data_IF_084821815135
#
_entry.id   IF_084821815135
#
_cell.length_a   1.000
_cell.length_b   1.000
_cell.length_c   1.000
_cell.angle_alpha   90.00
_cell.angle_beta   90.00
_cell.angle_gamma   90.00
#
_symmetry.space_group_name_H-M   'P 1'
#
loop_
_entity.id
_entity.type
_entity.pdbx_description
1 polymer ?
#
# COMPACT_ATOMS: atom_id res chain seq x y z
N UNK A 1 19.10 19.98 -16.25
CA UNK A 1 18.32 20.22 -15.52
C UNK A 1 18.95 20.19 -14.56
N UNK A 2 18.79 20.68 -12.87
CA UNK A 2 19.47 20.16 -12.29
C UNK A 2 19.59 18.61 -11.63
N UNK A 3 20.64 18.08 -11.46
CA UNK A 3 20.68 16.10 -11.71
C UNK A 3 19.66 16.23 -9.83
N UNK A 4 18.59 16.26 -9.94
CA UNK A 4 17.91 15.91 -8.47
C UNK A 4 18.51 14.29 -7.99
N UNK A 5 18.66 14.75 -6.89
CA UNK A 5 18.85 13.42 -5.97
C UNK A 5 18.00 13.04 -4.43
N UNK A 6 17.02 12.10 -5.26
CA UNK A 6 15.91 11.62 -4.44
C UNK A 6 16.50 11.03 -3.86
N UNK A 7 15.80 10.96 -2.20
CA UNK A 7 15.44 9.90 -1.33
C UNK A 7 13.90 9.67 -0.59
N UNK A 8 13.78 8.03 -1.13
CA UNK A 8 12.40 8.07 -1.01
C UNK A 8 12.07 7.08 0.45
N UNK A 9 11.36 7.51 1.09
CA UNK A 9 11.51 6.91 2.54
C UNK A 9 10.03 5.71 2.64
N UNK A 10 9.40 5.62 1.56
CA UNK A 10 8.47 4.69 1.60
C UNK A 10 7.80 3.85 0.13
N UNK A 11 8.04 2.68 0.07
CA UNK A 11 7.74 2.24 -1.05
C UNK A 11 7.00 2.47 -2.25
N UNK A 12 5.80 2.85 -2.13
CA UNK A 12 4.54 4.03 -2.59
C UNK A 12 5.53 5.10 -4.11
N UNK A 13 6.16 6.05 -2.86
CA UNK A 13 6.82 7.16 -3.59
C UNK A 13 8.25 6.85 -4.31
N UNK A 14 8.92 5.38 -4.02
CA UNK A 14 10.08 5.05 -4.71
C UNK A 14 9.53 4.73 -6.37
N UNK A 15 8.38 4.02 -6.20
CA UNK A 15 7.44 3.36 -7.32
C UNK A 15 6.98 4.33 -8.25
N UNK A 16 6.82 5.88 -7.81
CA UNK A 16 6.13 6.96 -7.83
C UNK A 16 7.63 7.59 -8.98
N UNK A 17 8.28 7.77 -8.36
CA UNK A 17 9.73 8.15 -8.79
C UNK A 17 9.61 6.97 -9.78
N UNK A 18 9.85 5.98 -9.72
CA UNK A 18 10.40 5.00 -11.18
C UNK A 18 9.10 5.06 -12.15
N UNK A 19 8.29 5.25 -11.84
CA UNK A 19 7.40 5.72 -13.41
C UNK A 19 6.97 6.93 -13.65
N UNK A 20 7.55 7.85 -13.37
CA UNK A 20 8.13 9.05 -13.31
C UNK A 20 9.36 9.38 -14.12
N UNK A 21 9.58 8.00 -14.70
CA UNK A 21 11.09 7.38 -15.36
C UNK A 21 12.77 8.34 -14.33
N UNK A 22 12.30 8.50 -13.42
CA UNK A 22 12.87 9.32 -12.59
C UNK A 22 14.52 8.19 -11.38
N UNK A 23 13.90 7.12 -11.95
CA UNK A 23 14.88 5.51 -11.11
C UNK A 23 16.27 5.87 -10.68
N UNK A 24 16.84 6.28 -11.72
CA UNK A 24 18.47 7.37 -11.77
C UNK A 24 18.57 8.14 -11.16
N UNK A 25 17.79 8.84 -10.56
CA UNK A 25 17.73 10.16 -9.52
C UNK A 25 17.56 9.65 -8.27
N UNK A 26 17.15 8.40 -8.10
CA UNK A 26 17.23 8.03 -6.63
C UNK A 26 18.50 7.22 -6.14
N UNK A 27 18.93 7.90 -4.72
CA UNK A 27 19.87 7.74 -4.24
C UNK A 27 19.98 7.09 -2.82
N UNK A 28 18.95 7.05 -2.55
CA UNK A 28 18.45 5.90 -0.84
C UNK A 28 16.71 6.39 -1.36
N UNK A 29 16.82 4.87 -0.21
CA UNK A 29 15.13 4.35 -0.32
C UNK A 29 15.17 3.64 1.47
N UNK A 30 14.13 3.28 1.39
CA UNK A 30 13.03 2.68 2.93
C UNK A 30 13.81 1.28 2.76
N UNK A 31 13.98 0.58 3.84
CA UNK A 31 14.31 -0.72 4.11
C UNK A 31 13.31 -1.74 3.52
N UNK A 32 12.12 -1.42 3.17
CA UNK A 32 11.33 -1.77 2.96
C UNK A 32 10.58 -1.50 1.19
N UNK A 33 11.36 -0.98 0.13
CA UNK A 33 11.56 -0.75 -1.11
C UNK A 33 12.01 -1.98 -1.37
N UNK A 34 11.45 -2.32 -2.50
CA UNK A 34 11.71 -3.78 -3.25
C UNK A 34 11.11 -3.49 -4.52
N UNK A 35 10.95 -2.49 -4.94
CA UNK A 35 10.52 -2.74 -6.72
C UNK A 35 10.90 -1.31 -6.98
N UNK A 36 11.35 -0.95 -8.14
CA UNK A 36 12.01 -1.87 -9.61
C UNK A 36 12.98 -2.76 -8.75
N UNK A 37 13.46 -3.33 -9.32
CA UNK A 37 14.39 -4.55 -8.50
C UNK A 37 15.60 -3.77 -8.89
N UNK A 38 16.01 -2.86 -9.87
CA UNK A 38 17.24 -2.17 -10.02
C UNK A 38 17.42 -1.34 -8.36
N UNK A 39 16.80 -0.92 -7.83
CA UNK A 39 16.98 0.23 -6.66
C UNK A 39 17.32 -0.70 -5.34
N UNK A 40 17.95 -2.21 -5.72
CA UNK A 40 18.36 -2.61 -4.33
C UNK A 40 19.47 -2.41 -4.04
N UNK A 41 20.36 -2.21 -4.96
CA UNK A 41 21.58 -1.56 -4.98
C UNK A 41 21.68 -0.51 -4.49
N UNK A 42 20.98 0.96 -4.06
CA UNK A 42 20.64 1.66 -3.24
C UNK A 42 20.52 1.73 -1.28
N UNK A 43 21.32 2.82 -0.75
CA UNK A 43 21.24 2.56 0.61
C UNK A 43 20.07 2.65 1.12
N UNK A 44 19.66 1.74 2.36
CA UNK A 44 19.00 1.90 3.05
C UNK A 44 18.57 3.58 3.79
N UNK A 45 17.88 4.08 3.92
CA UNK A 45 18.06 5.81 4.49
C UNK A 45 16.88 5.15 5.79
N UNK A 46 16.40 4.14 5.76
CA UNK A 46 15.82 4.13 7.37
C UNK A 46 15.44 2.69 7.67
N UNK A 47 15.08 2.24 9.15
CA UNK A 47 14.77 0.83 9.81
C UNK A 47 13.43 1.14 10.47
N UNK A 48 13.16 -0.52 10.90
CA UNK A 48 12.17 -1.02 11.79
C UNK A 48 12.60 -0.48 13.07
N UNK A 49 11.95 0.15 14.19
CA UNK A 49 12.69 -0.50 15.70
C UNK A 49 12.08 -1.22 16.22
N UNK A 50 10.76 -2.09 15.79
CA UNK A 50 10.24 -3.28 15.81
C UNK A 50 10.94 -4.45 15.24
N UNK A 51 10.56 -5.17 15.63
CA UNK A 51 10.47 -6.64 15.42
C UNK A 51 9.26 -7.18 14.69
N UNK A 52 9.45 -7.13 13.06
CA UNK A 52 8.28 -7.30 12.51
C UNK A 52 8.65 -8.47 11.81
N UNK A 53 9.03 -9.55 12.23
CA UNK A 53 8.80 -11.40 12.63
C UNK A 53 7.79 -11.58 13.73
N UNK A 54 7.29 -12.36 13.64
CA UNK A 54 6.22 -13.61 14.09
C UNK A 54 4.84 -12.91 13.29
N UNK A 55 3.78 -13.43 14.48
CA UNK A 55 2.35 -13.32 13.83
C UNK A 55 1.67 -11.99 14.02
N UNK A 56 0.60 -11.71 12.74
CA UNK A 56 0.19 -10.42 12.71
C UNK A 56 -0.14 -10.52 14.16
N UNK A 57 -1.16 -11.03 15.08
CA UNK A 57 -1.22 -10.14 16.63
C UNK A 57 0.03 -10.57 16.95
N UNK A 58 1.31 -10.62 17.27
CA UNK A 58 2.69 -10.04 17.73
C UNK A 58 3.12 -8.87 16.96
N UNK A 59 2.86 -8.23 15.94
CA UNK A 59 3.15 -7.16 15.44
C UNK A 59 2.37 -6.38 15.83
N UNK A 60 0.89 -5.99 15.42
CA UNK A 60 0.15 -5.64 16.01
C UNK A 60 0.11 -4.96 17.15
N UNK A 61 0.02 -6.00 18.52
CA UNK A 61 0.90 -5.90 20.07
C UNK A 61 1.89 -5.18 20.04
N UNK A 62 3.12 -4.96 19.27
CA UNK A 62 4.05 -4.16 18.82
C UNK A 62 4.31 -3.02 18.83
N UNK A 63 3.52 -2.65 17.95
CA UNK A 63 3.18 -1.57 16.98
C UNK A 63 2.28 -0.95 18.11
N UNK A 64 1.20 -1.35 18.82
CA UNK A 64 0.46 -0.64 19.73
C UNK A 64 1.64 -0.36 20.75
N UNK A 65 2.20 -1.34 21.25
CA UNK A 65 3.54 -0.64 22.16
C UNK A 65 3.95 0.65 22.58
N UNK A 66 4.42 0.62 21.21
CA UNK A 66 5.46 1.63 20.33
C UNK A 66 4.31 2.96 20.60
N UNK A 67 3.22 3.24 19.74
CA UNK A 67 2.63 4.07 19.63
C UNK A 67 1.88 4.96 20.87
N UNK A 68 1.51 3.76 22.09
CA UNK A 68 1.04 4.31 23.24
C UNK A 68 2.07 5.47 23.73
N UNK A 69 3.32 4.71 23.56
CA UNK A 69 4.67 5.80 24.10
C UNK A 69 4.97 7.30 23.26
N UNK A 70 3.98 7.33 22.29
CA UNK A 70 4.13 8.56 20.98
C UNK A 70 6.01 8.12 20.56
N UNK A 71 5.77 7.00 20.64
CA UNK A 71 7.43 6.93 19.99
C UNK A 71 7.39 6.11 18.18
N UNK A 72 7.68 6.54 17.15
CA UNK A 72 7.39 6.77 15.99
C UNK A 72 8.31 4.94 15.42
N UNK A 73 7.71 3.96 14.79
CA UNK A 73 7.63 3.18 14.15
C UNK A 73 9.06 2.54 13.57
N UNK A 74 9.70 3.60 12.95
CA UNK A 74 10.75 3.82 12.13
C UNK A 74 12.07 4.59 12.46
N UNK A 75 13.08 4.36 12.39
CA UNK A 75 14.03 5.81 12.33
C UNK A 75 14.70 5.91 10.72
N UNK A 76 14.96 6.81 10.77
CA UNK A 76 15.82 7.86 9.62
C UNK A 76 17.48 7.60 10.19
N UNK A 77 18.13 7.38 9.18
CA UNK A 77 19.62 7.12 9.22
C UNK A 77 20.11 8.89 8.59
N UNK A 78 20.41 9.51 9.59
CA UNK A 78 20.58 11.30 9.25
C UNK A 78 22.20 10.80 8.81
N UNK A 79 22.76 10.09 9.31
CA UNK A 79 24.23 9.77 8.77
C UNK A 79 24.13 9.36 7.43
N UNK A 80 23.30 8.94 6.94
CA UNK A 80 23.55 8.03 5.37
C UNK A 80 22.73 9.40 4.67
N UNK A 81 22.04 10.27 4.85
CA UNK A 81 21.55 11.45 4.71
C UNK A 81 22.00 12.31 4.49
N UNK A 82 23.19 12.51 4.70
CA UNK A 82 24.49 13.22 5.09
C UNK A 82 25.10 13.04 3.89
N UNK A 83 25.73 11.95 3.80
CA UNK A 83 26.18 10.95 3.02
C UNK A 83 26.13 11.40 1.51
N UNK A 84 24.65 11.32 1.85
CA UNK A 84 23.84 11.25 -0.07
C UNK A 84 23.38 12.52 -0.58
N UNK A 85 23.43 13.59 0.46
CA UNK A 85 23.13 14.93 -0.27
C UNK A 85 22.34 15.17 -0.55
N UNK A 86 20.58 14.79 -0.04
CA UNK A 86 19.56 14.86 -0.68
C UNK A 86 19.32 16.34 -0.93
N UNK A 87 18.34 15.98 -2.80
CA UNK A 87 17.78 17.27 -2.51
C UNK A 87 16.28 17.51 -2.91
N UNK A 88 15.92 16.46 -2.42
CA UNK A 88 14.25 15.87 -2.33
C UNK A 88 14.39 14.71 -1.40
N UNK A 89 13.52 14.67 -0.61
CA UNK A 89 12.91 13.46 0.29
C UNK A 89 11.28 13.50 0.26
N UNK A 90 11.12 12.45 -0.10
CA UNK A 90 9.49 11.92 0.01
C UNK A 90 9.28 10.99 0.94
N UNK A 91 8.49 11.36 1.89
CA UNK A 91 7.66 10.62 3.09
C UNK A 91 6.13 10.28 3.02
N UNK A 92 5.78 10.11 3.70
CA UNK A 92 3.77 9.88 3.92
C UNK A 92 3.45 10.23 5.75
N UNK A 93 2.33 10.73 5.21
CA UNK A 93 2.15 11.35 6.90
C UNK A 93 0.57 10.36 7.57
N UNK A 94 -0.03 10.10 6.33
CA UNK A 94 -1.60 8.99 6.56
C UNK A 94 -1.46 7.91 7.29
N UNK A 95 -0.43 7.05 7.52
CA UNK A 95 -0.28 6.59 8.46
C UNK A 95 1.00 6.12 9.50
N UNK A 96 0.87 6.39 10.68
CA UNK A 96 2.09 6.67 11.35
C UNK A 96 2.97 5.03 11.40
N UNK A 97 2.24 3.80 11.06
CA UNK A 97 2.77 2.59 11.21
C UNK A 97 3.71 2.16 9.90
N UNK A 98 3.28 3.48 8.56
CA UNK A 98 3.34 2.60 7.37
C UNK A 98 4.69 2.83 6.66
N UNK A 99 4.95 4.27 7.25
CA UNK A 99 6.25 4.99 6.52
C UNK A 99 6.92 5.75 8.00
N UNK A 100 8.17 6.24 7.68
CA UNK A 100 8.54 7.31 9.01
C UNK A 100 8.13 8.51 8.77
N UNK A 101 7.55 9.06 9.95
CA UNK A 101 6.69 10.08 10.45
C UNK A 101 7.40 11.35 9.82
N UNK A 102 6.65 12.27 9.05
CA UNK A 102 6.89 13.40 8.90
C UNK A 102 7.75 14.50 9.92
N UNK A 103 7.54 14.35 10.92
CA UNK A 103 8.23 15.09 12.06
C UNK A 103 9.70 13.87 12.40
N UNK A 104 9.71 12.90 12.21
CA UNK A 104 11.14 12.44 12.22
C UNK A 104 11.87 12.60 11.04
N UNK A 105 11.34 13.09 10.07
CA UNK A 105 11.91 13.76 8.77
C UNK A 105 12.60 14.66 9.04
N UNK A 106 11.30 15.69 9.29
CA UNK A 106 11.94 16.56 9.54
C UNK A 106 13.21 17.25 10.88
N UNK A 107 12.93 16.85 11.52
CA UNK A 107 13.90 16.64 12.62
C UNK A 107 15.55 16.28 12.21
N UNK A 108 15.17 15.12 11.01
CA UNK A 108 16.40 14.73 10.58
C UNK A 108 17.40 15.43 9.53
N UNK A 109 16.45 16.35 9.02
CA UNK A 109 16.57 17.36 7.77
C UNK A 109 17.07 18.64 8.73
N UNK A 110 16.77 18.89 9.82
CA UNK A 110 17.65 20.09 10.61
C UNK A 110 18.72 19.53 11.04
N UNK A 111 19.30 18.41 11.00
CA UNK A 111 20.78 18.15 11.56
C UNK A 111 21.39 17.91 10.12
N UNK A 112 20.64 18.37 9.43
CA UNK A 112 21.61 17.91 7.96
C UNK A 112 22.33 19.50 7.37
N UNK A 113 23.69 18.97 7.41
CA UNK A 113 24.64 20.42 7.40
C UNK A 113 24.54 21.13 5.68
N UNK A 114 25.04 19.52 4.68
CA UNK A 114 25.29 20.26 3.69
C UNK A 114 24.38 20.12 2.98
N UNK A 115 22.89 19.75 2.75
CA UNK A 115 21.98 20.16 1.98
C UNK A 115 20.53 20.52 2.83
N UNK A 116 20.08 20.95 2.20
CA UNK A 116 18.53 21.39 2.63
C UNK A 116 17.34 20.72 1.59
N UNK A 117 17.48 19.55 1.45
CA UNK A 117 16.29 19.28 0.81
C UNK A 117 14.84 19.10 0.97
N UNK A 118 14.22 19.57 -0.17
CA UNK A 118 12.89 20.17 -0.28
C UNK A 118 12.38 18.38 0.29
N UNK A 119 11.40 18.74 1.47
CA UNK A 119 10.34 17.18 2.17
C UNK A 119 8.79 17.27 1.73
N UNK A 120 8.57 16.34 0.72
CA UNK A 120 7.56 15.93 0.32
C UNK A 120 6.79 15.24 1.15
N UNK A 121 5.46 15.52 1.45
CA UNK A 121 4.93 14.06 2.01
C UNK A 121 3.33 13.68 1.29
N UNK A 122 3.64 12.38 1.32
CA UNK A 122 2.30 11.79 0.47
C UNK A 122 1.33 11.74 1.37
N UNK A 123 -0.33 11.59 1.38
CA UNK A 123 -1.37 11.43 2.34
C UNK A 123 -3.12 11.02 1.16
N UNK A 124 -2.52 9.92 0.80
CA UNK A 124 -3.00 9.10 0.12
C UNK A 124 -4.19 8.45 0.89
N UNK A 125 -5.41 8.65 0.83
CA UNK A 125 -7.10 7.74 1.93
C UNK A 125 -7.51 7.37 0.21
N UNK A 126 -7.49 7.91 -0.82
CA UNK A 126 -8.42 7.60 -2.07
C UNK A 126 -7.63 7.35 -3.05
N UNK A 127 -8.23 7.21 -4.43
CA UNK A 127 -7.70 7.38 -5.53
C UNK A 127 -7.06 8.49 -6.01
N UNK A 128 -7.76 9.18 -6.32
CA UNK A 128 -8.00 10.89 -6.07
C UNK A 128 -6.74 11.14 -5.39
N UNK A 129 -6.36 10.84 -3.91
CA UNK A 129 -5.05 11.16 -3.42
C UNK A 129 -4.00 11.00 -4.36
N UNK A 130 -3.74 9.45 -4.57
CA UNK A 130 -2.89 9.36 -5.33
C UNK A 130 -2.52 9.94 -6.70
N UNK A 131 -3.47 10.24 -7.06
CA UNK A 131 -3.22 11.20 -8.21
C UNK A 131 -2.74 12.25 -7.95
N UNK A 132 -3.37 12.87 -6.87
CA UNK A 132 -2.64 14.11 -6.12
C UNK A 132 -1.04 14.17 -6.01
N UNK A 133 -0.79 13.03 -4.96
CA UNK A 133 0.38 12.73 -4.57
C UNK A 133 1.46 12.32 -5.78
N UNK A 134 1.22 11.65 -6.74
CA UNK A 134 1.90 11.54 -7.80
C UNK A 134 2.09 13.09 -8.92
N UNK A 135 1.13 14.14 -9.04
CA UNK A 135 1.24 15.06 -9.24
C UNK A 135 2.47 15.92 -7.82
N UNK A 136 2.20 15.92 -6.99
CA UNK A 136 3.10 16.65 -6.33
C UNK A 136 4.92 15.99 -6.05
N UNK A 137 4.44 14.47 -6.45
CA UNK A 137 6.37 14.42 -6.26
C UNK A 137 6.78 14.67 -7.75
N UNK A 138 5.81 14.86 -8.99
CA UNK A 138 5.98 15.36 -10.35
C UNK A 138 5.91 16.52 -10.14
N UNK A 139 5.58 17.64 -9.75
CA UNK A 139 6.11 19.02 -9.15
C UNK A 139 7.38 18.96 -8.46
N UNK A 140 7.35 18.54 -7.40
CA UNK A 140 8.40 18.72 -6.69
C UNK A 140 9.94 18.55 -7.39
N UNK A 141 10.13 17.46 -8.63
CA UNK A 141 11.34 17.19 -9.36
C UNK A 141 10.79 17.59 -11.10
N UNK A 142 10.15 18.80 -11.18
CA UNK A 142 9.98 19.53 -12.57
C UNK A 142 9.74 18.72 -13.63
N UNK A 143 9.18 17.74 -13.28
CA UNK A 143 8.37 16.93 -14.44
C UNK A 143 6.85 16.99 -14.56
N UNK A 144 6.28 17.87 -14.18
CA UNK A 144 4.71 17.93 -13.90
C UNK A 144 3.83 17.31 -15.08
N UNK A 145 4.02 17.56 -16.05
CA UNK A 145 3.77 17.11 -17.72
C UNK A 145 3.74 15.76 -17.61
N UNK A 146 4.87 14.87 -17.12
CA UNK A 146 4.99 13.19 -17.05
C UNK A 146 4.19 13.04 -16.13
N UNK A 147 4.35 13.84 -14.75
CA UNK A 147 3.08 13.10 -14.09
C UNK A 147 1.77 13.42 -14.57
N UNK A 148 0.94 14.11 -14.88
CA UNK A 148 -0.40 14.13 -15.52
C UNK A 148 -0.61 12.52 -17.00
N UNK A 149 0.52 13.18 -17.77
CA UNK A 149 0.42 11.50 -18.56
C UNK A 149 0.53 10.46 -17.93
N UNK A 150 1.14 10.24 -16.97
CA UNK A 150 1.11 8.90 -16.05
C UNK A 150 -0.34 8.73 -15.54
N UNK A 151 -0.97 9.77 -14.50
CA UNK A 151 -2.21 9.31 -14.26
C UNK A 151 -3.43 9.48 -15.16
N UNK A 152 -2.95 10.21 -16.69
CA UNK A 152 -4.10 9.55 -18.05
C UNK A 152 -4.00 8.01 -17.88
N UNK A 153 -2.71 8.07 -18.07
CA UNK A 153 -2.49 6.45 -18.44
C UNK A 153 -2.74 5.15 -17.80
N UNK A 154 -3.06 5.94 -15.90
CA UNK A 154 -3.54 5.18 -14.75
C UNK A 154 -4.96 4.86 -15.17
N UNK A 155 -5.51 6.00 -15.18
CA UNK A 155 -7.45 6.27 -15.27
C UNK A 155 -7.60 5.59 -16.58
N UNK A 156 -6.96 5.78 -17.50
CA UNK A 156 -7.46 5.04 -18.95
C UNK A 156 -7.33 3.12 -18.57
N UNK A 157 -6.34 2.87 -17.65
CA UNK A 157 -6.27 1.16 -17.60
C UNK A 157 -7.23 0.87 -17.18
N UNK A 158 -7.96 1.48 -15.42
CA UNK A 158 -8.61 1.82 -14.54
C UNK A 158 -10.34 1.64 -15.33
N UNK A 159 -10.32 2.76 -16.29
CA UNK A 159 -11.50 2.96 -17.04
C UNK A 159 -11.71 1.72 -18.26
N UNK A 160 -10.77 1.26 -18.65
CA UNK A 160 -10.91 -0.20 -19.32
C UNK A 160 -11.61 -1.04 -18.22
N UNK A 161 -11.37 -1.45 -17.14
CA UNK A 161 -11.41 -2.59 -16.19
C UNK A 161 -12.84 -2.29 -15.66
N UNK A 162 -13.25 -0.88 -15.46
CA UNK A 162 -14.42 -0.75 -15.04
C UNK A 162 -15.80 -0.75 -16.59
N UNK A 163 -15.46 -0.44 -17.83
CA UNK A 163 -16.02 -0.54 -18.63
C UNK A 163 -16.64 -2.06 -19.25
N UNK A 164 -15.55 -3.32 -19.08
CA UNK A 164 -15.66 -4.60 -19.32
C UNK A 164 -16.28 -4.95 -17.76
N UNK A 165 -16.36 -4.52 -16.81
CA UNK A 165 -17.14 -5.27 -15.75
C UNK A 165 -18.39 -4.53 -15.60
N UNK A 166 -19.03 -3.57 -16.30
CA UNK A 166 -19.90 -2.83 -16.23
C UNK A 166 -21.15 -3.80 -17.19
N UNK A 167 -20.40 -4.20 -17.89
CA UNK A 167 -21.20 -5.50 -19.54
C UNK A 167 -21.58 -6.65 -18.43
N UNK A 168 -21.12 -7.34 -17.35
CA UNK A 168 -21.08 -8.34 -16.24
C UNK A 168 -22.84 -8.22 -15.88
N UNK A 169 -23.13 -9.36 -15.98
CA UNK A 169 -24.37 -9.52 -15.15
C UNK A 169 -24.60 -9.23 -13.92
N UNK A 170 -23.07 -10.17 -13.31
CA UNK A 170 -23.05 -10.06 -11.87
C UNK A 170 -21.92 -8.98 -10.88
N UNK A 171 -22.64 -8.40 -10.12
CA UNK A 171 -21.56 -8.36 -8.83
C UNK A 171 -21.13 -9.03 -7.75
N UNK A 172 -20.61 -9.61 -7.54
CA UNK A 172 -20.32 -10.47 -6.14
C UNK A 172 -19.76 -9.59 -4.92
N UNK A 173 -20.54 -10.21 -4.29
CA UNK A 173 -19.73 -9.37 -2.99
C UNK A 173 -18.14 -9.77 -2.29
N UNK A 174 -17.41 -9.30 -1.71
CA UNK A 174 -15.95 -9.29 -1.45
C UNK A 174 -16.07 -9.36 -0.12
N UNK A 175 -14.96 -9.80 0.48
CA UNK A 175 -14.39 -9.24 2.36
C UNK A 175 -12.98 -9.10 1.62
N UNK A 176 -12.23 -8.26 1.59
CA UNK A 176 -11.09 -7.84 1.74
C UNK A 176 -10.01 -7.47 3.24
N UNK A 177 -9.42 -8.66 3.31
CA UNK A 177 -8.85 -8.60 4.60
C UNK A 177 -7.85 -8.40 4.50
N UNK A 178 -7.45 -7.00 5.31
CA UNK A 178 -5.89 -6.58 5.08
C UNK A 178 -5.36 -7.01 6.36
N UNK A 179 -6.02 -7.40 7.17
CA UNK A 179 -5.10 -7.95 8.52
C UNK A 179 -5.01 -9.14 9.25
N UNK A 180 -4.97 -9.92 9.46
CA UNK A 180 -5.14 -11.46 9.89
C UNK A 180 -6.10 -11.29 11.10
N UNK A 181 -5.03 -11.00 12.25
CA UNK A 181 -5.51 -11.16 13.68
C UNK A 181 -4.52 -9.66 14.14
N UNK A 182 -5.43 -8.66 15.14
CA UNK A 182 -6.87 -8.98 14.87
C UNK A 182 -7.10 -8.60 13.76
N UNK A 183 -8.59 -9.42 13.19
CA UNK A 183 -9.10 -8.89 11.85
C UNK A 183 -9.63 -7.46 11.54
N UNK A 184 -8.97 -7.01 10.41
CA UNK A 184 -9.08 -6.10 9.56
C UNK A 184 -9.48 -5.66 8.43
N UNK A 185 -10.64 -5.01 7.75
CA UNK A 185 -11.09 -5.29 6.49
C UNK A 185 -10.19 -3.65 5.87
N UNK A 186 -10.07 -3.97 4.47
CA UNK A 186 -9.55 -3.18 3.70
C UNK A 186 -10.20 -2.09 3.62
N UNK A 187 -9.66 -0.53 3.66
CA UNK A 187 -10.18 0.65 3.52
C UNK A 187 -9.27 1.63 2.39
N UNK A 188 -9.22 2.73 2.58
CA UNK A 188 -8.80 3.44 1.21
C UNK A 188 -9.05 3.24 0.67
N UNK A 189 -8.31 3.33 -0.99
CA UNK A 189 -8.86 3.19 -2.12
C UNK A 189 -9.02 1.41 -2.34
N UNK A 190 -9.45 0.77 -1.45
CA UNK A 190 -9.37 -0.45 -1.48
C UNK A 190 -10.77 -0.64 -2.24
N UNK A 191 -11.83 -0.17 -1.24
CA UNK A 191 -13.11 -0.78 -1.69
C UNK A 191 -13.39 0.22 -3.14
N UNK A 192 -12.60 1.27 -3.04
CA UNK A 192 -12.84 2.01 -4.56
C UNK A 192 -12.27 1.26 -5.66
N UNK A 193 -11.34 0.30 -5.67
CA UNK A 193 -10.74 -0.81 -6.50
C UNK A 193 -11.71 -1.84 -6.79
N UNK A 194 -12.32 -2.40 -5.43
CA UNK A 194 -13.21 -3.36 -5.65
C UNK A 194 -14.54 -2.63 -6.72
N UNK A 195 -15.17 -1.80 -6.52
CA UNK A 195 -16.49 -1.22 -7.41
C UNK A 195 -15.96 -0.86 -8.68
N UNK A 196 -14.81 -0.53 -9.54
CA UNK A 196 -13.96 -0.54 -10.64
C UNK A 196 -13.78 -2.04 -11.18
N UNK A 197 -13.71 -3.06 -10.10
CA UNK A 197 -13.33 -4.22 -10.29
C UNK A 197 -14.57 -5.12 -10.29
N UNK A 198 -15.81 -3.80 -10.53
CA UNK A 198 -17.40 -4.78 -10.66
C UNK A 198 -17.35 -5.58 -9.45
N UNK A 199 -17.31 -5.52 -8.18
CA UNK A 199 -17.63 -5.83 -6.81
C UNK A 199 -18.63 -4.94 -6.28
N UNK A 200 -18.90 -5.38 -4.97
CA UNK A 200 -19.11 -5.04 -3.43
C UNK A 200 -19.06 -5.31 -3.08
N UNK A 201 -18.07 -4.35 -2.06
CA UNK A 201 -17.43 -4.34 -0.73
C UNK A 201 -18.41 -4.43 0.88
N UNK A 202 -18.89 -5.03 1.40
CA UNK A 202 -20.04 -4.86 2.17
C UNK A 202 -19.03 -4.05 3.64
N UNK A 203 -18.09 -4.18 3.90
CA UNK A 203 -16.90 -3.91 4.86
C UNK A 203 -15.88 -3.27 4.80
N UNK A 204 -15.36 -2.96 3.46
CA UNK A 204 -14.48 -1.81 3.75
C UNK A 204 -15.54 -0.33 3.42
N UNK A 205 -14.37 0.90 4.02
CA UNK A 205 -15.61 1.77 3.59
C UNK A 205 -14.04 2.66 2.71
N UNK A 206 -14.70 2.95 1.85
CA UNK A 206 -13.70 3.79 0.67
C UNK A 206 -13.55 5.41 1.28
N UNK A 207 -12.20 5.88 1.38
CA UNK A 207 -11.51 7.08 1.96
C UNK A 207 -11.27 7.13 3.46
N UNK A 208 -11.44 5.74 4.13
CA UNK A 208 -11.11 5.80 5.47
C UNK A 208 -10.55 5.03 5.73
N UNK A 209 -9.34 5.24 6.83
CA UNK A 209 -8.50 3.96 7.40
C UNK A 209 -9.02 2.40 7.51
N UNK A 210 -8.47 1.79 7.18
CA UNK A 210 -8.88 0.16 7.43
C UNK A 210 -9.51 -0.18 9.21
N UNK A 211 -10.51 -0.94 8.84
CA UNK A 211 -11.16 -0.72 10.11
C UNK A 211 -10.82 -2.10 10.41
N UNK A 212 -10.73 -2.44 12.17
CA UNK A 212 -11.05 -3.44 12.54
C UNK A 212 -12.87 -3.96 13.09
N UNK A 213 -12.69 -5.63 12.34
CA UNK A 213 -13.66 -6.00 11.89
C UNK A 213 -13.70 -7.40 13.27
N UNK A 214 -14.53 -8.26 13.98
CA UNK A 214 -15.04 -9.69 14.02
C UNK A 214 -15.18 -10.37 12.70
N UNK A 215 -15.18 -11.73 13.62
CA UNK A 215 -15.46 -12.41 13.13
C UNK A 215 -17.14 -12.53 12.38
N UNK A 216 -17.97 -12.27 13.63
CA UNK A 216 -19.23 -12.10 12.94
C UNK A 216 -19.59 -11.16 12.15
N UNK A 217 -18.91 -10.04 11.99
CA UNK A 217 -19.62 -8.77 10.68
C UNK A 217 -19.03 -9.65 9.16
N UNK A 218 -17.58 -10.40 9.09
CA UNK A 218 -17.57 -11.56 8.25
C UNK A 218 -18.54 -12.53 8.03
N UNK A 219 -18.96 -13.45 9.12
CA UNK A 219 -20.16 -13.86 8.74
C UNK A 219 -21.61 -13.25 8.41
N UNK A 220 -21.52 -11.90 9.14
CA UNK A 220 -22.85 -11.58 8.78
C UNK A 220 -23.04 -11.19 7.39
N UNK A 221 -21.59 -10.36 6.55
CA UNK A 221 -21.57 -10.14 5.88
C UNK A 221 -21.52 -10.73 4.34
N UNK A 222 -21.24 -12.28 5.10
CA UNK A 222 -21.43 -13.91 3.55
C UNK A 222 -20.89 -13.76 2.50
N UNK A 223 -19.98 -13.03 2.05
CA UNK A 223 -19.35 -12.50 0.88
C UNK A 223 -19.62 -13.69 0.12
N UNK A 224 -19.67 -13.04 -1.16
CA UNK A 224 -19.40 -14.55 -1.93
C UNK A 224 -17.93 -14.42 -2.52
N UNK A 225 -16.75 -14.00 -2.24
CA UNK A 225 -15.51 -14.16 -2.54
C UNK A 225 -14.92 -13.66 -0.97
N UNK A 226 -13.82 -14.03 -0.88
CA UNK A 226 -12.52 -13.47 0.38
C UNK A 226 -11.66 -13.42 -0.72
N UNK A 227 -10.47 -12.26 -0.45
CA UNK A 227 -9.55 -11.51 -0.35
C UNK A 227 -8.38 -11.35 0.59
N UNK A 228 -7.95 -12.13 0.86
CA UNK A 228 -6.51 -11.96 1.91
C UNK A 228 -5.51 -11.04 1.69
N UNK A 229 -5.35 -10.11 2.23
CA UNK A 229 -4.44 -9.01 1.55
C UNK A 229 -3.31 -8.44 2.48
N UNK A 230 -2.69 -9.17 3.52
CA UNK A 230 -2.26 -8.61 4.96
C UNK A 230 -1.03 -7.10 4.57
N UNK A 231 -0.63 -6.32 5.26
CA UNK A 231 -0.47 -5.63 4.52
C UNK A 231 1.05 -5.91 4.61
N UNK A 232 2.01 -5.64 4.01
CA UNK A 232 3.67 -6.31 4.13
C UNK A 232 3.83 -7.62 4.32
N UNK A 233 2.49 -8.39 3.81
CA UNK A 233 2.87 -9.54 3.57
C UNK A 233 2.86 -10.00 2.32
N UNK A 234 3.78 -10.80 1.89
CA UNK A 234 3.96 -11.70 0.73
C UNK A 234 3.08 -12.97 0.89
N UNK A 235 2.19 -13.53 -0.47
CA UNK A 235 1.69 -14.87 -0.56
C UNK A 235 2.32 -15.90 0.52
N UNK A 236 3.50 -16.43 0.60
CA UNK A 236 3.91 -17.11 1.49
C UNK A 236 3.78 -17.33 2.29
N UNK A 237 4.32 -15.59 2.92
CA UNK A 237 3.53 -15.45 4.60
C UNK A 237 2.73 -15.36 4.81
N UNK A 238 1.75 -14.71 4.15
CA UNK A 238 0.23 -14.64 4.54
C UNK A 238 -0.16 -16.41 4.60
N UNK A 239 0.27 -17.20 4.05
CA UNK A 239 -0.60 -18.44 3.41
C UNK A 239 -0.11 -18.98 5.17
N UNK A 240 1.35 -18.73 5.81
CA UNK A 240 1.57 -19.54 6.91
C UNK A 240 0.64 -19.11 8.29
N UNK A 241 -0.49 -17.61 7.97
CA UNK A 241 -1.56 -17.13 9.11
C UNK A 241 -2.90 -18.12 8.74
N UNK A 242 -3.03 -18.42 7.63
CA UNK A 242 -4.44 -18.95 7.13
C UNK A 242 -5.29 -19.45 8.43
N UNK A 243 -4.56 -20.32 9.07
CA UNK A 243 -5.26 -21.29 10.23
C UNK A 243 -5.52 -20.59 11.16
N UNK A 244 -5.41 -19.13 11.62
CA UNK A 244 -6.00 -18.61 12.00
C UNK A 244 -7.48 -18.05 11.80
N UNK A 245 -7.78 -17.76 10.62
CA UNK A 245 -9.25 -18.23 9.95
C UNK A 245 -9.33 -19.20 9.79
N UNK A 246 -9.08 -20.30 9.35
CA UNK A 246 -9.42 -21.16 8.98
C UNK A 246 -10.03 -22.07 9.93
N UNK A 247 -9.40 -22.28 10.82
CA UNK A 247 -9.62 -23.48 11.78
C UNK A 247 -10.59 -22.54 12.96
N UNK A 248 -11.60 -21.57 12.36
CA UNK A 248 -12.58 -20.73 13.18
C UNK A 248 -13.67 -21.67 13.04
N UNK A 249 -14.31 -22.12 13.81
CA UNK A 249 -15.85 -23.67 13.72
C UNK A 249 -16.41 -22.80 12.40
N UNK A 250 -17.04 -21.85 12.41
CA UNK A 250 -17.74 -20.86 11.67
C UNK A 250 -17.48 -20.76 9.92
N UNK A 251 -15.87 -21.03 9.84
CA UNK A 251 -15.00 -20.80 8.81
C UNK A 251 -15.68 -21.48 7.32
N UNK A 252 -16.36 -22.97 7.60
CA UNK A 252 -16.93 -23.69 7.27
C UNK A 252 -18.41 -23.44 6.00
N UNK A 253 -18.78 -22.42 7.35
CA UNK A 253 -20.33 -21.84 6.94
C UNK A 253 -20.35 -20.73 5.21
N UNK A 254 -19.15 -19.84 5.48
CA UNK A 254 -18.99 -19.20 4.31
C UNK A 254 -19.33 -19.62 2.89
N UNK A 255 -20.44 -18.72 2.51
CA UNK A 255 -20.41 -18.63 1.22
C UNK A 255 -19.17 -18.93 -0.31
N UNK A 256 -18.03 -18.33 0.42
CA UNK A 256 -16.74 -17.95 -0.08
C UNK A 256 -16.24 -19.21 0.29
N UNK A 257 -16.03 -20.01 0.97
CA UNK A 257 -15.04 -21.06 1.97
C UNK A 257 -16.21 -22.07 0.95
N UNK A 258 -16.95 -22.32 0.62
CA UNK A 258 -18.02 -23.68 0.06
C UNK A 258 -17.87 -23.76 -1.54
N UNK A 259 -17.85 -22.45 -2.08
CA UNK A 259 -17.38 -22.57 -3.20
C UNK A 259 -16.09 -22.09 -3.62
N UNK A 260 -15.08 -22.12 -3.04
CA UNK A 260 -13.61 -22.40 -3.58
C UNK A 260 -13.21 -21.04 -3.66
N UNK A 261 -13.95 -19.50 -3.07
CA UNK A 261 -13.78 -18.39 -3.69
C UNK A 261 -12.67 -18.02 -2.43
N UNK A 262 -12.35 -18.14 -1.89
CA UNK A 262 -10.75 -17.60 -1.21
C UNK A 262 -9.69 -17.69 -1.84
N UNK A 263 -8.79 -16.35 -1.73
CA UNK A 263 -7.76 -16.02 -2.44
C UNK A 263 -6.87 -15.37 -1.68
N UNK A 264 -5.69 -16.07 -1.66
CA UNK A 264 -4.93 -15.01 -0.98
C UNK A 264 -3.39 -14.29 -2.09
N UNK A 265 -4.00 -13.13 -2.03
CA UNK A 265 -2.90 -12.55 -2.72
C UNK A 265 -1.80 -11.52 -1.81
N UNK A 266 -0.82 -11.03 -2.75
CA UNK A 266 0.44 -10.29 -2.60
C UNK A 266 -0.11 -9.16 -1.85
N UNK A 267 -0.12 -8.63 -0.67
CA UNK A 267 -0.94 -7.39 0.19
C UNK A 267 0.57 -6.79 0.27
N UNK A 268 2.02 -7.22 0.14
CA UNK A 268 2.84 -6.23 0.52
C UNK A 268 2.96 -5.62 -1.00
N UNK A 269 3.24 -6.12 -2.37
CA UNK A 269 3.33 -5.79 -3.52
C UNK A 269 2.61 -4.77 -4.19
N UNK A 270 1.22 -4.91 -3.69
CA UNK A 270 -0.15 -4.96 -4.09
C UNK A 270 -1.24 -4.23 -3.31
N UNK A 271 -2.52 -4.08 -3.62
CA UNK A 271 -3.32 -3.50 -2.40
C UNK A 271 -2.69 -2.16 -1.79
N UNK A 272 -1.72 -2.67 -0.85
CA UNK A 272 -1.10 -1.64 0.53
C UNK A 272 0.03 -0.89 0.10
N UNK A 273 0.04 -0.63 -1.37
CA UNK A 273 1.22 0.69 -1.54
C UNK A 273 0.56 1.74 -1.96
N UNK A 274 0.06 2.48 -2.15
CA UNK A 274 -0.51 3.55 -2.61
C UNK A 274 0.32 4.38 -3.59
N UNK A 275 0.38 3.62 -5.33
CA UNK A 275 0.84 3.95 -6.20
C UNK A 275 0.40 3.22 -7.59
N UNK A 276 0.83 3.34 -8.39
CA UNK A 276 1.06 3.51 -10.00
C UNK A 276 0.41 1.97 -9.93
N UNK A 277 0.81 0.80 -9.56
CA UNK A 277 0.82 -0.44 -9.17
C UNK A 277 -1.04 -0.27 -8.35
N UNK A 278 -1.77 0.35 -8.38
CA UNK A 278 -3.07 -0.24 -7.70
C UNK A 278 -4.09 -0.70 -9.00
N UNK A 279 -3.78 -0.11 -10.61
CA UNK A 279 -3.89 -0.07 -11.41
C UNK A 279 -3.88 -2.10 -11.34
N UNK A 280 -2.74 -2.62 -11.14
CA UNK A 280 -2.31 -3.99 -11.11
C UNK A 280 -3.75 -4.62 -9.95
N UNK A 281 -3.72 -3.84 -8.97
CA UNK A 281 -4.46 -4.48 -7.62
C UNK A 281 -5.98 -4.52 -8.39
N UNK A 282 -6.60 -3.33 -9.17
CA UNK A 282 -7.58 -3.58 -9.69
C UNK A 282 -7.79 -4.72 -10.22
N UNK A 283 -7.12 -4.95 -11.70
CA UNK A 283 -6.84 -5.80 -12.10
C UNK A 283 -6.70 -7.49 -11.70
N UNK A 284 -6.38 -7.51 -10.64
CA UNK A 284 -6.13 -8.68 -9.84
C UNK A 284 -7.41 -8.77 -9.24
N UNK A 285 -8.10 -7.88 -8.61
CA UNK A 285 -10.07 -8.10 -8.24
C UNK A 285 -10.68 -8.27 -9.39
N UNK A 286 -10.57 -7.76 -10.81
CA UNK A 286 -11.14 -8.08 -11.51
C UNK A 286 -11.30 -9.49 -12.08
N UNK A 287 -9.92 -9.98 -12.10
CA UNK A 287 -10.20 -11.34 -12.54
C UNK A 287 -10.31 -12.23 -11.44
N UNK A 288 -10.37 -12.15 -10.03
CA UNK A 288 -11.02 -12.88 -8.76
C UNK A 288 -12.27 -13.04 -8.52
N UNK A 289 -12.86 -11.36 -8.87
CA UNK A 289 -14.57 -11.36 -8.93
C UNK A 289 -15.63 -12.01 -9.92
N UNK A 290 -14.34 -12.58 -11.15
CA UNK A 290 -14.97 -12.62 -12.44
C UNK A 290 -14.19 -13.55 -13.53
N UNK A 291 -13.69 -15.01 -12.62
CA UNK A 291 -12.91 -15.56 -13.09
C UNK A 291 -13.11 -16.02 -14.96
N UNK A 292 -12.15 -15.51 -15.87
CA UNK A 292 -11.89 -16.19 -17.05
C UNK A 292 -12.93 -15.44 -17.89
N UNK A 293 -13.19 -13.88 -17.44
CA UNK A 293 -14.34 -13.10 -18.07
C UNK A 293 -12.75 -12.00 -18.86
N UNK A 294 -11.71 -12.28 -18.23
CA UNK A 294 -10.45 -11.21 -18.44
C UNK A 294 -9.47 -11.61 -18.71
N UNK A 295 -9.48 -11.50 -20.17
CA UNK A 295 -8.29 -12.23 -20.91
C UNK A 295 -6.96 -10.89 -21.70
#
# INVERSE_FOLDING_TARGET
MPQHRIVSLIASATEIVAALGLEKSLVGISHECDFPPSIHRLPACSEAKIDVNGTSREIDDRVKAVLKQAISVYRVHTDVLEQLEPTVIITQTQCEVCAVSLKDVEAAVCELVRSQPKVVALEPNSLDDVYGDIIRVAEAVGVAETGEQLIDSLKARLQRISQQTAALKSRPSIACIEWIDPLMAAGNWVPELVELAGGIDPLGNAGEHSGYMTFGDLRAADPNVIAIMPCGFDIPRAEQELSVLTERPDWQTLKAVQSGRVYVTDGNQYFNRPGPRLVESAEILAEILHPGEFN
#
